data_IF_039431418087
#
_entry.id   IF_039431418087
#
_cell.length_a   1.000
_cell.length_b   1.000
_cell.length_c   1.000
_cell.angle_alpha   90.00
_cell.angle_beta   90.00
_cell.angle_gamma   90.00
#
_symmetry.space_group_name_H-M   'P 1'
#
loop_
_entity.id
_entity.type
_entity.pdbx_description
1 polymer ?
#
# COMPACT_ATOMS: atom_id res chain seq x y z
N UNK A 1 6.56 52.81 10.72
CA UNK A 1 5.99 51.66 10.52
C UNK A 1 6.94 50.75 10.58
N UNK A 2 6.13 49.68 11.73
CA UNK A 2 6.18 48.88 12.02
C UNK A 2 5.97 47.12 11.44
N UNK A 3 6.74 47.05 10.50
CA UNK A 3 6.16 45.46 9.68
C UNK A 3 6.18 44.37 10.55
N UNK A 4 4.63 43.81 10.47
CA UNK A 4 4.33 42.59 11.22
C UNK A 4 4.91 41.53 10.25
N UNK A 5 5.92 40.71 10.27
CA UNK A 5 5.94 39.50 9.68
C UNK A 5 5.29 38.59 10.35
N UNK A 6 4.46 38.02 9.77
CA UNK A 6 3.59 36.81 10.43
C UNK A 6 4.48 35.95 10.19
N UNK A 7 4.38 35.18 11.26
CA UNK A 7 5.34 33.82 11.36
C UNK A 7 4.17 32.79 10.66
N UNK A 8 4.24 32.12 9.68
CA UNK A 8 3.60 31.01 9.30
C UNK A 8 3.69 29.72 10.24
N UNK A 9 3.75 29.28 11.50
CA UNK A 9 3.94 28.54 12.04
C UNK A 9 2.99 26.96 10.99
N UNK A 10 4.44 26.41 10.11
CA UNK A 10 3.57 25.14 9.18
C UNK A 10 3.48 24.11 10.29
N UNK A 11 2.84 23.80 10.69
CA UNK A 11 2.45 23.10 11.72
C UNK A 11 2.33 21.86 11.14
N UNK A 12 3.39 20.82 11.27
CA UNK A 12 3.85 19.38 10.82
C UNK A 12 3.11 18.36 11.19
N UNK A 13 1.60 18.46 11.89
CA UNK A 13 0.71 17.65 11.69
C UNK A 13 0.04 16.63 10.49
N UNK A 14 0.80 15.57 10.66
CA UNK A 14 0.56 14.55 9.50
C UNK A 14 -1.22 14.02 9.40
N UNK A 15 -1.55 15.05 8.55
CA UNK A 15 -2.95 15.17 8.26
C UNK A 15 -3.47 13.88 8.19
N UNK A 16 -4.59 13.65 9.13
CA UNK A 16 -5.20 12.55 9.28
C UNK A 16 -5.87 11.81 7.69
N UNK A 17 -6.10 11.49 7.42
CA UNK A 17 -6.43 10.72 5.87
C UNK A 17 -7.87 10.21 6.32
N UNK A 18 -9.16 11.01 5.88
CA UNK A 18 -10.36 10.38 6.19
C UNK A 18 -11.13 10.16 4.57
N UNK A 19 -12.31 9.21 4.58
CA UNK A 19 -12.58 9.48 3.39
C UNK A 19 -12.38 9.83 2.01
N UNK A 20 -13.39 11.19 2.30
CA UNK A 20 -13.15 11.79 1.33
C UNK A 20 -11.75 12.67 0.46
N UNK A 21 -10.74 12.99 1.60
CA UNK A 21 -9.76 13.04 1.42
C UNK A 21 -9.35 12.10 0.92
N UNK A 22 -8.64 10.97 1.05
CA UNK A 22 -8.33 9.57 0.46
C UNK A 22 -8.98 9.82 -1.02
N UNK A 23 -10.08 9.49 -1.23
CA UNK A 23 -10.25 9.62 -2.82
C UNK A 23 -9.99 10.66 -3.50
N UNK A 24 -10.02 12.00 -2.86
CA UNK A 24 -10.00 13.28 -3.22
C UNK A 24 -8.06 12.46 -3.80
N UNK A 25 -7.20 12.08 -3.17
CA UNK A 25 -6.01 11.82 -3.37
C UNK A 25 -5.43 10.86 -4.35
N UNK A 26 -6.74 10.08 -4.23
CA UNK A 26 -6.47 9.35 -5.70
C UNK A 26 -6.95 9.46 -6.72
N UNK A 27 -7.81 10.52 -7.38
CA UNK A 27 -8.91 10.78 -8.18
C UNK A 27 -7.50 12.00 -8.42
N UNK A 28 -6.59 12.91 -7.98
CA UNK A 28 -5.71 13.98 -8.59
C UNK A 28 -4.55 13.36 -8.80
N UNK A 29 -4.22 11.87 -8.65
CA UNK A 29 -2.94 11.06 -8.99
C UNK A 29 -3.45 10.74 -10.90
N UNK A 30 -2.89 11.66 -11.77
CA UNK A 30 -3.50 10.85 -13.01
C UNK A 30 -3.30 9.96 -13.29
N UNK A 31 -2.27 8.79 -13.17
CA UNK A 31 -2.37 7.33 -13.32
C UNK A 31 -2.79 6.46 -12.43
N UNK A 32 -4.00 7.15 -11.30
CA UNK A 32 -4.76 6.14 -10.56
C UNK A 32 -6.12 6.80 -10.82
N UNK A 33 -6.37 7.94 -11.62
CA UNK A 33 -8.06 8.41 -12.08
C UNK A 33 -8.97 7.33 -12.73
N UNK A 34 -9.87 7.47 -11.66
CA UNK A 34 -11.15 6.17 -11.94
C UNK A 34 -10.66 4.87 -11.15
N UNK A 35 -8.99 4.72 -10.86
CA UNK A 35 -8.89 3.82 -9.72
C UNK A 35 -9.46 2.93 -8.90
N UNK A 36 -9.86 4.46 -7.66
CA UNK A 36 -10.61 4.17 -6.60
C UNK A 36 -11.48 3.53 -6.42
N UNK A 37 -11.84 2.61 -5.56
CA UNK A 37 -13.01 1.31 -5.17
C UNK A 37 -13.46 1.61 -3.28
N UNK A 38 -14.63 1.35 -3.28
CA UNK A 38 -15.44 1.25 -2.04
C UNK A 38 -14.42 -0.22 -1.25
N UNK A 39 -13.85 0.07 -0.07
CA UNK A 39 -14.06 -0.99 0.85
C UNK A 39 -12.27 -1.47 0.34
N UNK A 40 -12.47 -2.67 0.59
CA UNK A 40 -11.70 -3.87 -0.26
C UNK A 40 -11.95 -3.92 -1.55
N UNK A 41 -12.69 -3.44 -2.20
CA UNK A 41 -13.20 -4.01 -3.46
C UNK A 41 -12.56 -3.87 -4.18
N UNK A 42 -11.01 -3.34 -4.48
CA UNK A 42 -10.26 -3.41 -5.65
C UNK A 42 -9.28 -4.94 -5.47
N UNK A 43 -9.21 -5.14 -4.35
CA UNK A 43 -8.63 -6.61 -4.14
C UNK A 43 -9.79 -7.60 -4.60
N UNK A 44 -10.90 -7.77 -4.03
CA UNK A 44 -11.74 -8.78 -4.46
C UNK A 44 -11.61 -8.85 -6.06
N UNK A 45 -11.82 -7.82 -6.89
CA UNK A 45 -11.79 -7.92 -8.12
C UNK A 45 -10.89 -8.46 -9.24
N UNK A 46 -9.85 -8.21 -8.01
CA UNK A 46 -8.92 -9.59 -9.01
C UNK A 46 -8.56 -10.62 -8.57
N UNK A 47 -9.27 -10.83 -7.48
CA UNK A 47 -9.31 -12.14 -6.81
C UNK A 47 -10.42 -12.83 -6.87
N UNK A 48 -11.34 -12.49 -8.16
CA UNK A 48 -12.52 -13.37 -8.31
C UNK A 48 -11.99 -14.66 -9.43
N UNK A 49 -10.66 -14.98 -9.70
CA UNK A 49 -10.05 -15.90 -10.86
C UNK A 49 -9.44 -16.81 -9.64
N UNK A 50 -9.47 -16.72 -8.47
CA UNK A 50 -8.82 -16.97 -7.08
C UNK A 50 -9.68 -17.17 -5.97
N UNK A 51 -10.05 -18.14 -5.06
CA UNK A 51 -10.87 -18.16 -4.24
C UNK A 51 -9.96 -17.95 -2.68
N UNK A 52 -8.59 -18.11 -3.11
CA UNK A 52 -7.98 -17.98 -1.59
C UNK A 52 -7.19 -16.80 -1.25
N UNK A 53 -7.72 -15.57 -2.49
CA UNK A 53 -7.31 -13.84 -1.52
C UNK A 53 -7.94 -13.35 -0.94
N UNK A 54 -9.41 -13.89 -0.82
CA UNK A 54 -10.11 -13.11 -0.52
C UNK A 54 -10.46 -13.25 1.19
N UNK A 55 -10.05 -14.10 1.77
CA UNK A 55 -9.99 -14.52 3.30
C UNK A 55 -8.84 -14.14 3.51
N UNK A 56 -8.02 -13.31 2.71
CA UNK A 56 -6.39 -12.94 3.72
C UNK A 56 -6.29 -11.49 4.28
N UNK A 57 -7.07 -10.63 4.28
CA UNK A 57 -7.12 -9.04 4.32
C UNK A 57 -8.43 -8.85 4.84
N UNK A 58 -8.33 -8.63 5.99
CA UNK A 58 -9.77 -8.71 7.04
C UNK A 58 -9.89 -6.93 7.83
N UNK A 59 -10.82 -6.56 7.94
CA UNK A 59 -11.06 -5.21 8.45
C UNK A 59 -11.64 -5.95 10.02
N UNK A 60 -11.78 -5.30 11.07
CA UNK A 60 -12.19 -5.65 12.25
C UNK A 60 -13.49 -4.31 12.58
N UNK A 61 -13.27 -3.33 12.20
CA UNK A 61 -14.46 -2.56 11.62
C UNK A 61 -14.36 -2.05 10.28
N UNK A 62 -15.33 -2.71 9.56
CA UNK A 62 -15.47 -2.11 8.00
C UNK A 62 -16.15 -0.65 7.68
N UNK A 63 -16.92 -0.07 8.54
CA UNK A 63 -16.79 1.53 8.41
C UNK A 63 -15.77 2.44 8.70
N UNK A 64 -14.53 1.78 8.90
CA UNK A 64 -13.60 2.44 8.69
C UNK A 64 -12.67 2.21 7.42
N UNK A 65 -13.12 1.05 6.75
CA UNK A 65 -12.22 1.30 5.19
C UNK A 65 -12.90 2.44 4.68
N UNK A 66 -12.27 3.07 4.39
CA UNK A 66 -12.35 4.34 3.53
C UNK A 66 -12.31 4.13 2.13
N UNK A 67 -11.24 2.90 1.71
CA UNK A 67 -11.35 2.51 -0.10
C UNK A 67 -10.03 1.50 -0.15
N UNK A 68 -9.82 1.06 -1.71
CA UNK A 68 -8.97 0.38 -1.95
C UNK A 68 -8.16 1.09 -3.66
N UNK A 69 -7.16 0.70 -4.34
CA UNK A 69 -6.98 1.18 -5.71
C UNK A 69 -5.84 -0.10 -5.64
N UNK A 70 -5.93 -0.58 -6.91
CA UNK A 70 -5.54 -1.93 -7.66
C UNK A 70 -4.12 -0.73 -8.19
N UNK A 71 -2.83 -0.71 -7.53
CA UNK A 71 -1.97 0.03 -8.34
C UNK A 71 -1.51 -0.26 -9.45
N UNK A 72 -1.21 -1.69 -9.60
CA UNK A 72 -0.52 -2.71 -11.06
C UNK A 72 -1.05 -2.54 -11.39
N UNK A 73 -2.13 -2.56 -11.47
CA UNK A 73 -3.01 -2.24 -12.85
C UNK A 73 -3.29 -0.59 -13.48
N UNK A 74 -4.05 0.24 -12.24
CA UNK A 74 -3.97 1.43 -12.70
C UNK A 74 -2.89 2.03 -13.24
N UNK A 75 -1.21 1.71 -13.13
CA UNK A 75 -0.11 2.14 -13.52
C UNK A 75 0.60 1.58 -14.50
N UNK A 76 0.01 0.57 -14.75
CA UNK A 76 0.13 -0.33 -15.73
C UNK A 76 1.09 0.02 -17.32
N UNK A 77 0.03 0.65 -17.65
CA UNK A 77 0.43 1.93 -18.87
C UNK A 77 1.50 2.65 -18.92
N UNK A 78 1.61 3.36 -17.71
CA UNK A 78 2.29 4.30 -17.59
C UNK A 78 4.10 3.71 -17.00
N UNK A 79 3.63 2.65 -16.51
CA UNK A 79 5.24 1.98 -16.00
C UNK A 79 5.27 0.63 -16.70
N UNK A 80 5.04 -0.35 -17.66
CA UNK A 80 5.10 -1.26 -18.19
C UNK A 80 5.90 -2.31 -17.94
N UNK A 81 7.27 -1.95 -17.87
CA UNK A 81 8.38 -2.55 -17.63
C UNK A 81 8.90 -2.17 -15.91
N UNK A 82 8.25 -1.95 -15.06
CA UNK A 82 8.48 -1.48 -13.70
C UNK A 82 8.08 -2.82 -13.05
N UNK A 83 8.70 -3.27 -12.09
CA UNK A 83 7.89 -4.14 -10.90
C UNK A 83 7.17 -3.04 -9.63
N UNK A 84 5.57 -3.26 -9.98
CA UNK A 84 4.74 -2.61 -9.37
C UNK A 84 4.51 -3.51 -8.27
N UNK A 85 3.96 -2.49 -7.10
CA UNK A 85 3.64 -2.72 -6.26
C UNK A 85 1.68 -3.25 -6.31
N UNK A 86 1.28 -4.16 -5.40
CA UNK A 86 0.10 -4.54 -5.98
C UNK A 86 -1.42 -3.51 -5.37
N UNK A 87 -1.11 -3.21 -4.30
CA UNK A 87 -2.49 -2.27 -3.87
C UNK A 87 -2.20 -1.88 -2.09
N UNK A 88 -3.45 -0.80 -2.75
CA UNK A 88 -3.03 0.17 -1.11
C UNK A 88 -4.89 0.69 -0.74
N UNK A 89 -4.69 0.23 0.41
CA UNK A 89 -5.73 0.58 1.00
C UNK A 89 -5.84 1.28 2.43
N UNK A 90 -6.88 2.29 2.41
CA UNK A 90 -7.09 3.07 3.58
C UNK A 90 -8.04 2.55 4.43
N UNK A 91 -7.27 2.63 5.72
CA UNK A 91 -8.38 2.20 7.26
C UNK A 91 -8.05 3.01 7.96
N UNK A 92 -8.86 3.53 8.76
CA UNK A 92 -8.96 4.64 9.76
C UNK A 92 -7.91 5.47 9.64
N UNK A 93 -7.47 6.44 8.56
CA UNK A 93 -7.18 6.98 7.98
C UNK A 93 -5.63 6.99 7.79
N UNK A 94 -5.12 6.00 7.54
CA UNK A 94 -3.26 4.77 7.26
C UNK A 94 -3.62 4.06 6.20
N UNK A 95 -2.77 3.98 5.11
CA UNK A 95 -2.78 3.73 4.40
C UNK A 95 -1.78 1.93 4.41
N UNK A 96 -2.16 1.26 4.02
CA UNK A 96 -2.00 -0.38 3.80
C UNK A 96 -1.59 -0.85 2.68
N UNK A 97 0.14 -0.68 2.39
CA UNK A 97 0.24 -0.84 1.00
C UNK A 97 0.67 -2.53 1.19
N UNK A 98 -0.30 -3.33 0.17
CA UNK A 98 -0.86 -4.69 -0.06
C UNK A 98 0.04 -5.24 -0.89
N UNK A 99 1.06 -6.28 -0.92
CA UNK A 99 1.51 -7.10 -1.80
C UNK A 99 0.83 -8.61 -1.65
N UNK A 100 0.14 -9.29 -2.33
CA UNK A 100 -0.32 -10.22 -2.64
C UNK A 100 0.52 -11.46 -3.59
N UNK A 101 1.97 -11.93 -3.11
CA UNK A 101 2.67 -12.67 -3.80
C UNK A 101 3.03 -14.26 -3.62
N UNK A 102 3.61 -15.30 -3.72
CA UNK A 102 4.13 -16.59 -3.28
C UNK A 102 5.28 -15.69 -2.32
N UNK A 103 5.24 -16.27 -0.77
CA UNK A 103 6.48 -16.35 0.15
C UNK A 103 7.20 -17.41 0.19
N UNK A 104 8.17 -17.48 -0.93
CA UNK A 104 9.35 -18.17 -1.19
C UNK A 104 10.38 -17.46 -1.43
N UNK A 105 11.88 -18.26 -0.80
CA UNK A 105 13.06 -17.90 -0.82
C UNK A 105 13.63 -17.68 -1.99
N UNK A 106 13.02 -17.98 -3.59
CA UNK A 106 13.13 -16.98 -5.04
C UNK A 106 12.32 -16.01 -5.26
N UNK A 107 11.50 -15.91 -4.18
CA UNK A 107 10.89 -14.60 -4.71
C UNK A 107 11.11 -13.13 -4.04
N UNK A 108 11.88 -13.22 -3.24
CA UNK A 108 12.35 -12.05 -2.01
C UNK A 108 12.89 -11.17 -2.96
N UNK A 109 13.36 -10.93 -3.82
CA UNK A 109 14.28 -9.90 -5.08
C UNK A 109 13.39 -9.72 -5.60
N UNK A 110 12.36 -10.28 -5.77
CA UNK A 110 10.96 -9.73 -6.57
C UNK A 110 10.05 -8.88 -6.07
N UNK A 111 10.06 -9.11 -4.75
CA UNK A 111 9.22 -8.39 -4.07
C UNK A 111 9.57 -7.42 -3.37
N UNK A 112 11.11 -7.32 -3.01
CA UNK A 112 11.55 -5.92 -2.52
C UNK A 112 12.34 -4.85 -3.95
N UNK A 113 12.24 -5.84 -5.21
CA UNK A 113 12.04 -4.60 -6.09
C UNK A 113 10.91 -4.00 -6.36
N UNK A 114 9.81 -4.50 -6.38
CA UNK A 114 8.34 -4.14 -6.19
C UNK A 114 8.38 -3.01 -4.71
N UNK A 115 8.96 -3.11 -3.70
CA UNK A 115 8.87 -1.89 -2.22
C UNK A 115 9.71 -1.07 -3.06
N UNK A 116 11.04 -1.12 -3.37
CA UNK A 116 11.85 0.09 -3.91
C UNK A 116 11.00 1.03 -5.03
N UNK A 117 10.16 0.12 -5.91
CA UNK A 117 9.37 0.72 -7.09
C UNK A 117 8.30 1.97 -6.11
N UNK A 118 7.31 1.20 -4.96
CA UNK A 118 6.52 1.68 -4.91
C UNK A 118 7.52 3.23 -3.91
N UNK A 119 8.14 3.04 -3.45
CA UNK A 119 8.43 3.78 -2.12
C UNK A 119 9.19 5.20 -3.02
N UNK A 120 10.16 4.45 -4.55
CA UNK A 120 10.66 6.03 -5.31
C UNK A 120 9.09 6.24 -5.99
N UNK A 121 8.30 6.11 -6.62
CA UNK A 121 7.24 6.36 -6.93
C UNK A 121 6.00 7.07 -6.02
N UNK A 122 6.22 6.99 -4.51
CA UNK A 122 5.38 7.89 -3.73
C UNK A 122 6.14 8.96 -3.22
N UNK A 123 7.31 8.98 -3.82
CA UNK A 123 7.84 10.77 -3.18
C UNK A 123 7.58 11.98 -3.92
N UNK A 124 6.51 11.07 -5.41
CA UNK A 124 5.96 12.50 -5.84
C UNK A 124 4.61 12.36 -6.24
N UNK A 125 4.12 11.85 -5.02
CA UNK A 125 2.81 11.45 -4.49
C UNK A 125 2.22 12.10 -3.26
N UNK A 126 2.36 13.54 -3.22
CA UNK A 126 2.25 14.63 -2.31
C UNK A 126 1.71 13.94 -0.83
N UNK A 127 0.23 13.96 -1.43
CA UNK A 127 -1.11 12.94 0.04
C UNK A 127 -0.45 11.61 0.36
N UNK A 128 -0.49 10.91 -0.42
CA UNK A 128 -0.17 9.25 -0.25
C UNK A 128 1.23 9.35 0.29
N UNK A 129 2.37 9.54 -0.24
CA UNK A 129 3.18 9.65 -0.03
C UNK A 129 3.89 10.69 1.30
N UNK A 130 2.86 11.56 1.80
CA UNK A 130 3.11 11.79 3.32
C UNK A 130 2.33 11.02 4.59
N UNK A 131 1.18 10.71 3.77
CA UNK A 131 0.86 9.79 4.70
C UNK A 131 1.15 8.60 6.17
N UNK A 132 0.54 8.54 6.69
CA UNK A 132 0.62 6.95 8.02
C UNK A 132 0.45 6.04 7.00
N UNK A 133 1.50 5.29 6.75
CA UNK A 133 1.55 3.95 5.74
C UNK A 133 2.49 2.86 6.58
N UNK A 134 1.82 1.95 6.03
CA UNK A 134 3.30 0.74 6.09
C UNK A 134 2.86 -0.31 4.97
N UNK A 135 3.61 -1.68 4.90
CA UNK A 135 4.05 -2.07 3.96
C UNK A 135 3.96 -3.81 4.40
N UNK A 136 2.73 -4.32 3.61
CA UNK A 136 2.27 -6.27 3.60
C UNK A 136 2.97 -6.74 3.04
N UNK A 137 3.37 -7.71 2.97
CA UNK A 137 3.74 -8.72 2.04
C UNK A 137 2.90 -9.93 2.44
N UNK A 138 1.67 -10.15 1.82
CA UNK A 138 0.52 -11.43 2.04
C UNK A 138 1.11 -12.27 1.17
N UNK A 139 1.36 -13.89 2.05
CA UNK A 139 1.77 -15.02 1.04
C UNK A 139 0.55 -15.43 0.51
N UNK A 140 0.57 -16.20 -0.90
CA UNK A 140 -0.75 -15.84 -1.26
C UNK A 140 -0.88 -17.70 -1.18
N UNK A 141 0.29 -18.55 -1.15
CA UNK A 141 0.02 -20.18 -0.57
C UNK A 141 1.02 -20.70 0.83
N UNK A 142 1.22 -19.66 1.80
CA UNK A 142 2.16 -20.04 2.76
C UNK A 142 3.18 -19.71 2.53
N UNK A 143 4.01 -19.38 3.86
CA UNK A 143 5.68 -18.69 4.17
C UNK A 143 6.52 -20.08 3.73
N UNK A 144 7.17 -19.55 2.95
CA UNK A 144 8.48 -20.91 2.35
C UNK A 144 9.45 -20.09 2.45
N UNK A 145 10.04 -19.51 3.32
CA UNK A 145 11.42 -18.59 3.49
C UNK A 145 12.13 -18.90 4.20
N UNK A 146 13.18 -19.42 3.69
CA UNK A 146 14.19 -20.34 4.69
C UNK A 146 15.00 -19.07 5.97
N UNK A 147 14.62 -19.85 7.10
CA UNK A 147 14.97 -18.32 7.96
C UNK A 147 15.91 -17.78 7.96
N UNK A 148 17.37 -18.39 8.12
CA UNK A 148 18.57 -18.40 8.05
C UNK A 148 19.46 -17.87 6.24
N UNK A 149 18.36 -17.59 5.86
CA UNK A 149 18.44 -17.26 4.24
C UNK A 149 19.52 -15.90 4.11
N UNK A 150 20.41 -15.45 3.26
CA UNK A 150 20.65 -14.09 2.85
C UNK A 150 19.39 -13.44 2.80
N UNK A 151 18.28 -13.51 1.72
CA UNK A 151 16.71 -13.12 1.52
C UNK A 151 16.27 -12.81 3.02
N UNK A 152 15.99 -14.02 3.73
CA UNK A 152 15.47 -13.89 5.08
C UNK A 152 16.34 -12.66 5.62
N UNK A 153 17.43 -12.21 5.74
CA UNK A 153 18.18 -11.04 6.08
C UNK A 153 17.97 -9.66 5.74
N UNK A 154 18.12 -10.11 4.23
CA UNK A 154 17.38 -8.73 3.40
C UNK A 154 16.17 -8.21 3.78
N UNK A 155 15.20 -9.16 4.15
CA UNK A 155 13.92 -9.20 4.31
C UNK A 155 13.54 -7.89 6.14
N UNK A 156 14.53 -8.45 6.62
CA UNK A 156 14.53 -8.26 7.88
C UNK A 156 14.80 -6.72 7.98
N UNK A 157 16.26 -6.28 6.95
CA UNK A 157 16.58 -4.89 7.13
C UNK A 157 15.48 -3.97 6.50
N UNK A 158 14.98 -4.91 5.82
CA UNK A 158 13.76 -3.60 4.99
C UNK A 158 12.75 -3.56 5.99
N UNK A 159 12.80 -4.18 7.04
CA UNK A 159 11.44 -4.32 7.51
C UNK A 159 10.14 -4.91 7.16
N UNK A 160 10.08 -5.79 6.05
CA UNK A 160 9.17 -6.46 5.30
C UNK A 160 9.32 -7.79 5.97
N UNK A 161 7.93 -8.40 6.42
CA UNK A 161 8.21 -9.52 6.93
C UNK A 161 6.57 -10.50 6.28
N UNK A 162 6.52 -11.59 5.61
CA UNK A 162 5.40 -12.62 5.07
C UNK A 162 4.79 -12.67 5.99
N UNK A 163 3.22 -12.66 5.73
CA UNK A 163 2.86 -12.81 6.68
C UNK A 163 1.16 -13.77 5.63
N UNK A 164 0.79 -14.75 6.61
CA UNK A 164 -0.62 -15.03 5.99
C UNK A 164 -1.45 -14.55 6.13
N UNK A 165 -1.86 -14.29 6.80
CA UNK A 165 -3.21 -12.81 6.96
C UNK A 165 -3.12 -11.36 7.24
N UNK A 166 -3.62 -10.62 6.95
CA UNK A 166 -3.36 -9.44 8.02
C UNK A 166 -4.88 -8.83 7.93
N UNK A 167 -4.76 -8.49 8.76
CA UNK A 167 -5.75 -7.77 10.12
C UNK A 167 -5.67 -6.60 10.27
N UNK A 168 -6.77 -5.64 9.72
CA UNK A 168 -6.52 -4.44 9.81
C UNK A 168 -7.41 -3.71 11.00
N UNK A 169 -6.53 -2.88 11.62
CA UNK A 169 -7.29 -2.28 12.96
C UNK A 169 -6.84 -3.15 14.47
N UNK A 170 -5.67 -3.93 14.13
CA UNK A 170 -4.80 -4.47 15.61
C UNK A 170 -3.41 -3.87 15.83
#
# INVERSE_FOLDING_TARGET
MKSLRGHIQKTNSKETMDKDTFKEAVEGIEELHGAYRKGLQALNDDCKANDDCKAKVEATDTRLLYGSVDIDMATRDKYPQSSRWDYVVCYHGALYFIELHPARTSKVKEVLNKLEWLKSWLKDKDRLGQAKKSYHWIATDGVHIQPESREAKQLAIKGLKPEKRLKLGN
#
